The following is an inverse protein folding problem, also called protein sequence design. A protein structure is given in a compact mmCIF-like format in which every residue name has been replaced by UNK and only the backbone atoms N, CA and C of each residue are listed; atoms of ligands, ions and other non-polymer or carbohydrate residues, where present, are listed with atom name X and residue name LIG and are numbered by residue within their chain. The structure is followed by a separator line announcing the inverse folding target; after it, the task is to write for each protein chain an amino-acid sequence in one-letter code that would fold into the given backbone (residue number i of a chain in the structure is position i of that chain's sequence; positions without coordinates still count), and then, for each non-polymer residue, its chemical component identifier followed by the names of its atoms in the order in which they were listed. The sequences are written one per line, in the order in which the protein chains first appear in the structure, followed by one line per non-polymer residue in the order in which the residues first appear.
data_IF_353095329098
#
_entry.id   IF_353095329098
#
_cell.length_a   1.000
_cell.length_b   1.000
_cell.length_c   1.000
_cell.angle_alpha   90.00
_cell.angle_beta   90.00
_cell.angle_gamma   90.00
#
_symmetry.space_group_name_H-M   'P 1'
#
loop_
_entity.id
_entity.type
_entity.pdbx_description
1 polymer ?
#
# COMPACT_ATOMS: atom_id res chain seq x y z
N UNK A 1 23.59 -33.65 -34.52
CA UNK A 1 23.82 -32.94 -33.84
C UNK A 1 23.81 -33.18 -32.45
N UNK A 2 25.12 -32.88 -32.15
CA UNK A 2 25.53 -33.48 -30.61
C UNK A 2 25.63 -32.57 -30.05
N UNK A 3 24.70 -31.66 -29.03
CA UNK A 3 25.03 -30.63 -28.33
C UNK A 3 26.17 -31.24 -27.23
N UNK A 4 27.39 -30.87 -27.09
CA UNK A 4 28.64 -30.95 -26.20
C UNK A 4 27.66 -30.92 -24.54
N UNK A 5 28.36 -31.75 -24.18
CA UNK A 5 27.42 -32.27 -22.55
C UNK A 5 27.53 -31.09 -21.79
N UNK A 6 28.73 -30.48 -21.96
CA UNK A 6 29.02 -29.22 -21.19
C UNK A 6 28.04 -27.99 -21.22
N UNK A 7 27.46 -27.92 -22.85
CA UNK A 7 26.45 -26.61 -23.38
C UNK A 7 25.44 -26.98 -22.40
N UNK A 8 25.04 -28.29 -22.13
CA UNK A 8 23.67 -28.51 -21.10
C UNK A 8 23.80 -28.03 -19.69
N UNK A 9 24.95 -28.93 -18.98
CA UNK A 9 25.90 -28.06 -17.81
C UNK A 9 25.59 -26.72 -17.27
N UNK A 10 25.78 -26.17 -18.23
CA UNK A 10 25.59 -24.60 -17.86
C UNK A 10 24.45 -23.97 -18.32
N UNK A 11 23.61 -24.75 -19.01
CA UNK A 11 22.23 -23.99 -18.73
C UNK A 11 21.23 -24.48 -18.00
N UNK A 12 21.56 -25.86 -17.24
CA UNK A 12 21.27 -26.54 -16.05
C UNK A 12 21.46 -25.75 -14.90
N UNK A 13 22.80 -24.91 -14.74
CA UNK A 13 22.98 -24.40 -13.71
C UNK A 13 22.47 -22.97 -13.80
N UNK A 14 22.35 -22.28 -14.98
CA UNK A 14 21.87 -21.07 -15.42
C UNK A 14 20.33 -20.99 -15.07
N UNK A 15 19.40 -22.16 -14.98
CA UNK A 15 18.17 -22.50 -14.86
C UNK A 15 17.87 -22.51 -13.04
N UNK A 16 18.51 -23.72 -12.77
CA UNK A 16 18.89 -23.83 -11.10
C UNK A 16 18.87 -21.92 -10.50
N UNK A 17 20.09 -21.12 -10.73
CA UNK A 17 20.07 -19.58 -10.29
C UNK A 17 18.60 -18.78 -10.40
N UNK A 18 18.47 -18.97 -12.32
CA UNK A 18 17.02 -18.49 -12.06
C UNK A 18 15.85 -19.19 -11.15
N UNK A 19 15.95 -20.11 -10.85
CA UNK A 19 14.45 -20.87 -9.83
C UNK A 19 14.85 -20.00 -8.19
N UNK A 20 16.51 -20.27 -8.01
CA UNK A 20 16.47 -19.55 -6.58
C UNK A 20 16.51 -18.10 -6.66
N UNK A 21 16.44 -17.20 -7.83
CA UNK A 21 16.48 -16.00 -7.52
C UNK A 21 14.78 -15.77 -7.70
N UNK A 22 14.01 -16.74 -8.41
CA UNK A 22 12.55 -16.50 -8.62
C UNK A 22 11.66 -16.70 -7.28
N UNK A 23 12.18 -17.82 -6.64
CA UNK A 23 11.94 -18.10 -5.46
C UNK A 23 12.50 -16.74 -4.25
N UNK A 24 13.38 -15.93 -4.66
CA UNK A 24 13.48 -14.90 -3.75
C UNK A 24 12.89 -13.87 -3.94
N UNK A 25 11.91 -13.54 -5.15
CA UNK A 25 10.91 -12.35 -5.22
C UNK A 25 9.66 -12.75 -4.98
N UNK A 26 9.39 -14.48 -4.70
CA UNK A 26 8.25 -14.59 -3.82
C UNK A 26 9.04 -14.60 -2.54
N UNK A 27 9.38 -13.41 -2.18
CA UNK A 27 8.65 -13.71 -0.55
C UNK A 27 7.60 -12.58 -0.72
N UNK A 28 6.62 -13.42 -0.30
CA UNK A 28 5.04 -13.43 0.15
C UNK A 28 5.17 -12.47 1.41
N UNK A 29 4.62 -11.46 0.70
CA UNK A 29 4.52 -9.87 1.81
C UNK A 29 3.85 -11.07 2.75
N UNK A 30 3.80 -10.93 3.99
CA UNK A 30 2.97 -11.02 5.07
C UNK A 30 1.94 -10.01 4.75
N UNK A 31 1.24 -9.80 4.09
CA UNK A 31 0.28 -8.93 4.46
C UNK A 31 -0.61 -8.83 5.28
N UNK A 32 -0.10 -8.33 6.16
CA UNK A 32 -1.42 -8.34 7.39
C UNK A 32 -2.53 -7.49 7.44
N UNK A 33 -3.33 -8.17 7.79
CA UNK A 33 -4.86 -8.08 7.18
C UNK A 33 -5.31 -6.27 8.09
N UNK A 34 -5.58 -5.79 7.93
CA UNK A 34 -5.96 -4.58 8.30
C UNK A 34 -6.89 -4.46 9.41
N UNK A 35 -6.74 -3.80 10.78
CA UNK A 35 -6.91 -3.57 11.73
C UNK A 35 -8.19 -2.74 11.49
N UNK A 36 -8.81 -1.72 10.39
CA UNK A 36 -9.61 -1.60 10.02
C UNK A 36 -9.63 -0.62 9.04
N UNK A 37 -11.41 -0.66 7.84
CA UNK A 37 -11.13 0.24 6.60
C UNK A 37 -12.34 0.97 6.99
N UNK A 38 -11.91 1.77 5.77
CA UNK A 38 -13.34 2.48 6.41
C UNK A 38 -13.15 3.57 4.62
N UNK A 39 -14.61 3.63 4.09
CA UNK A 39 -15.02 3.76 3.09
C UNK A 39 -15.80 5.30 3.19
N UNK A 40 -15.17 6.61 2.75
CA UNK A 40 -15.98 7.45 2.57
C UNK A 40 -16.28 8.40 1.33
N UNK A 41 -17.32 8.75 1.11
CA UNK A 41 -17.75 9.44 -0.31
C UNK A 41 -17.69 10.70 0.02
N UNK A 42 -16.81 11.30 -0.93
CA UNK A 42 -16.70 12.78 -0.98
C UNK A 42 -16.45 13.07 -2.74
N UNK A 43 -16.65 14.53 -3.02
CA UNK A 43 -16.62 15.07 -3.87
C UNK A 43 -15.25 15.20 -4.11
N UNK A 44 -14.42 15.21 -5.47
CA UNK A 44 -13.18 15.33 -6.13
C UNK A 44 -12.17 16.71 -4.83
N UNK A 45 -12.64 17.91 -4.73
CA UNK A 45 -11.69 19.03 -3.80
C UNK A 45 -11.91 18.57 -2.74
N UNK A 46 -13.31 17.62 -1.87
CA UNK A 46 -12.92 17.19 -0.84
C UNK A 46 -11.85 16.33 -0.43
N UNK A 47 -11.78 15.03 -1.41
CA UNK A 47 -10.86 14.55 -1.11
C UNK A 47 -9.19 14.79 -1.81
N UNK A 48 -8.97 15.74 -2.28
CA UNK A 48 -8.32 16.24 -2.80
C UNK A 48 -7.49 16.96 -1.09
N UNK A 49 -8.36 17.58 -0.33
CA UNK A 49 -8.28 18.18 1.01
C UNK A 49 -8.18 17.17 1.83
N UNK A 50 -8.79 15.70 2.04
CA UNK A 50 -8.77 14.83 2.94
C UNK A 50 -7.45 14.38 3.05
N UNK A 51 -6.72 13.91 1.38
CA UNK A 51 -5.43 13.50 1.59
C UNK A 51 -4.40 14.56 2.21
N UNK A 52 -4.68 15.62 1.86
CA UNK A 52 -3.99 16.91 2.75
C UNK A 52 -3.84 16.59 3.85
N UNK A 53 -4.72 16.79 4.65
CA UNK A 53 -5.05 16.44 6.52
C UNK A 53 -4.44 15.22 6.07
N UNK A 54 -4.84 14.01 5.55
CA UNK A 54 -4.03 12.49 6.05
C UNK A 54 -2.55 12.91 5.60
N UNK A 55 -1.82 13.47 4.73
CA UNK A 55 -0.65 13.49 4.34
C UNK A 55 0.04 14.50 6.10
N UNK A 56 -0.65 15.34 6.42
CA UNK A 56 0.01 16.03 7.54
C UNK A 56 -0.23 15.55 8.68
N UNK A 57 -1.42 14.45 8.95
CA UNK A 57 -1.11 13.62 10.48
C UNK A 57 0.13 12.61 10.13
N UNK A 58 0.34 11.94 8.68
CA UNK A 58 1.17 10.81 8.94
C UNK A 58 2.77 11.84 9.12
N UNK A 59 2.83 13.01 8.56
CA UNK A 59 4.42 14.22 9.24
C UNK A 59 4.48 14.35 10.43
N UNK A 60 3.35 14.59 11.12
CA UNK A 60 3.62 14.81 12.22
C UNK A 60 3.81 13.26 12.94
N UNK A 61 3.72 12.16 12.56
CA UNK A 61 3.88 11.41 13.27
C UNK A 61 5.44 10.08 12.52
N UNK A 62 6.12 11.09 11.55
CA UNK A 62 7.28 10.90 10.83
C UNK A 62 7.36 9.53 9.95
N UNK A 63 5.92 9.40 9.09
CA UNK A 63 5.63 8.65 8.26
C UNK A 63 6.19 8.90 7.01
N UNK A 64 6.68 8.00 6.55
CA UNK A 64 7.26 8.24 4.68
C UNK A 64 5.90 8.22 3.91
N UNK A 65 5.45 8.84 3.31
CA UNK A 65 4.33 8.64 2.00
C UNK A 65 5.22 8.24 0.71
N UNK A 66 4.35 6.90 0.22
CA UNK A 66 5.18 6.57 -1.25
C UNK A 66 4.17 6.14 -2.03
N UNK A 67 4.29 6.76 -3.09
CA UNK A 67 3.21 6.71 -4.12
C UNK A 67 3.39 5.86 -5.13
N UNK A 68 2.47 4.86 -4.97
CA UNK A 68 2.41 3.90 -5.94
C UNK A 68 1.43 4.01 -7.03
N UNK A 69 1.81 3.89 -8.64
CA UNK A 69 0.74 4.44 -9.63
C UNK A 69 0.98 2.52 -9.94
N UNK A 70 0.26 1.96 -9.31
CA UNK A 70 -0.19 0.89 -10.42
C UNK A 70 -1.92 0.80 -10.33
N UNK A 71 -1.94 0.34 -11.66
CA UNK A 71 -3.37 -0.02 -11.27
C UNK A 71 -3.49 -1.19 -10.97
N UNK A 72 -4.70 -0.95 -10.33
CA UNK A 72 -5.89 -2.11 -9.52
C UNK A 72 -5.69 -3.09 -9.97
N UNK A 73 -5.76 -4.52 -9.85
CA UNK A 73 -6.09 -5.54 -10.18
C UNK A 73 -7.50 -6.11 -10.00
N UNK A 74 -7.73 -5.58 -8.84
CA UNK A 74 -9.38 -5.40 -8.44
C UNK A 74 -10.33 -4.46 -9.15
N UNK A 75 -9.82 -3.30 -9.43
CA UNK A 75 -10.33 -2.13 -9.64
C UNK A 75 -9.89 -1.81 -11.54
N UNK A 76 -10.23 -2.14 -12.53
CA UNK A 76 -10.47 -1.77 -13.78
C UNK A 76 -9.95 -0.47 -14.18
N UNK A 77 -9.56 0.23 -13.14
CA UNK A 77 -9.51 1.71 -13.22
C UNK A 77 -8.34 2.62 -12.56
N UNK A 78 -7.17 3.57 -13.29
CA UNK A 78 -6.25 4.18 -12.45
C UNK A 78 -6.83 4.34 -10.76
N UNK A 79 -5.37 3.56 -9.91
CA UNK A 79 -5.95 4.06 -8.68
C UNK A 79 -4.72 4.82 -8.05
N UNK A 80 -5.16 5.84 -7.20
CA UNK A 80 -3.78 6.73 -6.69
C UNK A 80 -4.02 5.52 -5.42
N UNK A 81 -2.39 5.31 -5.12
CA UNK A 81 -2.36 4.35 -3.73
C UNK A 81 -1.24 5.53 -3.40
N UNK A 82 -1.76 5.36 -2.09
CA UNK A 82 -0.42 6.52 -1.29
C UNK A 82 -0.49 4.82 0.22
N UNK A 83 0.88 4.63 0.25
CA UNK A 83 1.36 3.67 1.27
C UNK A 83 2.30 4.87 2.41
N UNK A 84 1.75 5.08 3.43
CA UNK A 84 1.88 5.69 4.72
C UNK A 84 3.39 4.62 5.56
N UNK A 85 4.62 4.92 5.94
CA UNK A 85 5.59 3.84 6.41
C UNK A 85 6.30 4.64 7.44
N UNK A 86 6.45 3.57 8.52
CA UNK A 86 7.27 3.59 9.36
C UNK A 86 8.56 2.82 9.40
N UNK A 87 9.47 3.34 8.45
CA UNK A 87 10.52 2.42 8.13
C UNK A 87 10.08 1.58 7.25
N UNK A 88 10.34 0.24 7.02
CA UNK A 88 9.95 -0.70 5.96
C UNK A 88 8.57 -1.17 6.29
N UNK A 89 7.87 -0.70 7.33
CA UNK A 89 6.30 -1.14 7.87
C UNK A 89 5.53 -0.26 7.30
N UNK A 90 4.30 -0.69 6.46
CA UNK A 90 3.16 -0.26 6.15
C UNK A 90 2.16 0.10 7.07
N UNK A 91 2.12 0.86 7.65
CA UNK A 91 1.12 1.46 8.65
C UNK A 91 -0.32 1.72 8.42
N UNK A 92 -0.79 2.30 7.37
CA UNK A 92 -2.14 2.38 6.81
C UNK A 92 -1.48 2.91 5.08
N UNK A 93 -2.52 2.44 4.17
CA UNK A 93 -2.73 3.16 2.80
C UNK A 93 -4.04 3.80 2.33
N UNK A 94 -3.92 4.85 1.67
CA UNK A 94 -5.35 5.30 1.17
C UNK A 94 -5.41 5.21 -0.18
N UNK A 95 -6.48 4.65 -0.69
CA UNK A 95 -6.99 4.07 -1.82
C UNK A 95 -7.75 5.12 -2.58
N UNK A 96 -7.28 5.95 -3.41
CA UNK A 96 -8.16 6.95 -4.27
C UNK A 96 -8.17 6.87 -5.85
N UNK A 97 -9.60 6.08 -6.41
CA UNK A 97 -10.12 5.89 -7.36
C UNK A 97 -10.39 6.36 -8.19
N UNK A 98 -9.20 6.87 -9.38
CA UNK A 98 -9.30 7.48 -9.99
C UNK A 98 -10.59 7.37 -11.51
N UNK A 99 -11.65 7.99 -11.26
CA UNK A 99 -13.09 8.08 -12.77
C UNK A 99 -14.02 7.22 -12.08
N UNK A 100 -14.84 6.37 -11.06
CA UNK A 100 -15.59 6.09 -11.27
C UNK A 100 -15.81 5.44 -9.50
N UNK A 101 -15.75 6.93 -8.69
CA UNK A 101 -16.44 7.10 -7.25
C UNK A 101 -15.95 8.05 -6.76
N UNK A 102 -16.81 8.89 -5.79
CA UNK A 102 -16.22 9.87 -5.07
C UNK A 102 -16.06 9.49 -4.26
N UNK A 103 -15.70 8.17 -4.05
CA UNK A 103 -15.01 7.47 -2.69
C UNK A 103 -13.45 7.22 -2.76
N UNK A 104 -12.96 7.10 -1.32
CA UNK A 104 -11.26 7.66 -0.60
C UNK A 104 -11.94 6.06 0.38
N UNK A 105 -11.06 5.67 0.06
CA UNK A 105 -10.80 4.20 0.71
C UNK A 105 -9.78 3.86 1.78
N UNK A 106 -9.63 3.68 2.96
CA UNK A 106 -8.39 3.75 3.93
C UNK A 106 -8.26 2.43 4.55
N UNK A 107 -7.19 1.57 4.27
CA UNK A 107 -7.02 0.49 5.10
C UNK A 107 -6.10 0.61 6.26
N UNK A 108 -5.68 0.54 7.20
CA UNK A 108 -5.49 0.32 8.62
C UNK A 108 -4.83 -0.44 8.96
N UNK A 109 -3.19 -0.93 9.01
CA UNK A 109 -2.74 -1.75 9.45
C UNK A 109 -2.02 -1.83 10.78
N UNK A 110 -1.62 -0.90 10.90
CA UNK A 110 -0.69 -0.07 12.54
C UNK A 110 0.15 -0.44 12.39
N UNK A 111 1.04 -0.56 13.87
CA UNK A 111 2.09 -0.83 14.04
C UNK A 111 1.71 -1.78 14.75
N UNK A 112 2.72 -2.85 15.83
CA UNK A 112 2.61 -4.57 16.14
C UNK A 112 2.27 -3.93 17.81
N UNK A 113 3.24 -2.83 18.20
CA UNK A 113 3.57 -2.55 20.07
C UNK A 113 3.66 -0.81 19.58
N UNK A 114 2.79 0.29 19.44
CA UNK A 114 3.19 1.60 19.43
C UNK A 114 1.72 2.16 20.09
N UNK A 115 1.95 2.77 21.00
CA UNK A 115 1.20 4.26 21.15
C UNK A 115 0.81 5.39 20.02
N UNK A 116 1.87 5.11 19.14
CA UNK A 116 1.89 5.80 17.78
C UNK A 116 0.74 5.23 17.29
N UNK A 117 0.62 4.22 16.92
CA UNK A 117 -0.48 2.80 15.90
C UNK A 117 -2.12 4.25 17.00
N UNK A 118 -2.37 3.64 18.01
CA UNK A 118 -3.45 4.16 18.07
C UNK A 118 -3.78 5.60 18.26
N UNK A 119 -2.72 6.53 18.27
CA UNK A 119 -2.49 8.30 18.37
C UNK A 119 -3.21 8.08 16.33
N UNK A 120 -2.09 7.47 15.58
CA UNK A 120 -2.65 7.91 14.18
C UNK A 120 -4.26 7.08 13.85
N UNK A 121 -4.51 6.42 14.19
CA UNK A 121 -5.87 5.49 13.80
C UNK A 121 -6.36 6.39 14.21
N UNK A 122 -6.61 7.56 16.08
CA UNK A 122 -7.55 8.28 16.23
C UNK A 122 -8.02 9.34 16.09
N UNK A 123 -6.69 10.21 15.16
CA UNK A 123 -6.75 11.41 14.56
C UNK A 123 -7.09 11.32 13.42
N UNK A 124 -6.79 10.26 12.34
CA UNK A 124 -7.50 9.83 11.50
C UNK A 124 -9.24 9.73 11.61
N UNK A 125 -9.80 8.61 12.56
CA UNK A 125 -11.14 8.69 12.70
C UNK A 125 -11.90 9.54 13.10
N UNK A 126 -11.22 10.36 14.53
CA UNK A 126 -11.26 12.38 14.12
C UNK A 126 -11.93 13.11 12.88
N UNK A 127 -10.63 13.38 12.25
CA UNK A 127 -10.74 13.84 10.66
C UNK A 127 -11.79 13.31 10.64
N UNK A 128 -12.37 11.83 9.77
CA UNK A 128 -13.38 11.59 8.76
C UNK A 128 -14.87 11.81 9.76
N UNK A 129 -14.58 11.46 10.97
CA UNK A 129 -16.11 12.07 11.71
C UNK A 129 -16.32 13.11 11.76
N UNK A 130 -15.65 14.14 11.76
CA UNK A 130 -16.30 15.63 11.19
C UNK A 130 -15.81 16.07 10.09
N UNK A 131 -15.84 14.96 9.42
CA UNK A 131 -16.31 15.34 7.50
C UNK A 131 -17.40 14.70 7.55
N UNK A 132 -17.47 13.40 7.97
CA UNK A 132 -18.95 12.65 7.56
C UNK A 132 -20.52 13.67 8.02
N UNK A 133 -20.15 14.77 9.11
CA UNK A 133 -21.05 15.69 10.24
C UNK A 133 -21.22 16.68 9.25
N UNK A 134 -20.33 16.95 7.99
CA UNK A 134 -20.57 18.49 6.82
C UNK A 134 -21.65 18.20 5.80
#
# INVERSE_FOLDING_TARGET
MTVKKSVLAVLVVMLAILCALGAMALRSVDVKDPEWVEDIKLDKESKDQVVELIDQIANSHSLRKEILQEPSELERRPVHFYEYKHGEIIVFTVHDLKGGGDTLTIYYYGLADSKVSETISSEIKTLLGEIAVR
#
